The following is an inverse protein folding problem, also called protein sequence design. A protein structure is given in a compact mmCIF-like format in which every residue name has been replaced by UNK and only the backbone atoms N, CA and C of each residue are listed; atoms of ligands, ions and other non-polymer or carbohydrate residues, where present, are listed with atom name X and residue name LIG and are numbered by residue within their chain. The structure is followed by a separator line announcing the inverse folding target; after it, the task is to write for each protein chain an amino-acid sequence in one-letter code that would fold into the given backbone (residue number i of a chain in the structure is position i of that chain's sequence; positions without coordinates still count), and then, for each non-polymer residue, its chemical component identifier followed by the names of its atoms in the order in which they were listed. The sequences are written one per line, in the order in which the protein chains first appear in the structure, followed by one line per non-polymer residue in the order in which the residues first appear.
data_IF_031849096874
#
_entry.id   IF_031849096874
#
_cell.length_a   1.000
_cell.length_b   1.000
_cell.length_c   1.000
_cell.angle_alpha   90.00
_cell.angle_beta   90.00
_cell.angle_gamma   90.00
#
_symmetry.space_group_name_H-M   'P 1'
#
loop_
_entity.id
_entity.type
_entity.pdbx_description
1 polymer ?
#
# COMPACT_ATOMS: atom_id res chain seq x y z
N UNK A 1 -8.49 -46.68 10.09
CA UNK A 1 -7.83 -45.81 9.38
C UNK A 1 -8.84 -44.47 9.43
N UNK A 2 -8.71 -43.39 9.66
CA UNK A 2 -8.96 -42.31 9.47
C UNK A 2 -8.97 -41.71 8.33
N UNK A 3 -9.39 -41.49 7.31
CA UNK A 3 -9.54 -40.47 5.95
C UNK A 3 -9.40 -39.57 6.78
N UNK A 4 -7.97 -39.10 6.52
CA UNK A 4 -7.45 -37.69 6.38
C UNK A 4 -7.96 -37.13 4.79
N UNK A 5 -9.24 -36.20 5.03
CA UNK A 5 -9.77 -35.91 3.92
C UNK A 5 -9.28 -34.41 4.04
N UNK A 6 -8.03 -34.05 3.21
CA UNK A 6 -7.41 -33.07 3.12
C UNK A 6 -8.28 -31.60 2.11
N UNK A 7 -8.72 -30.97 2.85
CA UNK A 7 -9.41 -29.86 2.22
C UNK A 7 -8.97 -29.64 1.22
N UNK A 8 -9.71 -29.39 -0.28
CA UNK A 8 -10.04 -29.50 -1.50
C UNK A 8 -8.85 -27.51 -1.53
N UNK A 9 -8.27 -27.55 -2.30
CA UNK A 9 -7.28 -26.36 -2.39
C UNK A 9 -8.65 -25.19 -2.87
N UNK A 10 -8.74 -23.84 -1.99
CA UNK A 10 -9.41 -22.80 -2.16
C UNK A 10 -9.63 -22.89 -3.69
N UNK A 11 -10.58 -22.42 -4.59
CA UNK A 11 -10.50 -22.05 -5.84
C UNK A 11 -9.68 -20.73 -5.86
N UNK A 12 -8.65 -20.73 -7.10
CA UNK A 12 -7.67 -19.45 -7.29
C UNK A 12 -8.36 -18.20 -7.19
N UNK A 13 -7.45 -17.22 -6.96
CA UNK A 13 -8.59 -15.81 -6.86
C UNK A 13 -7.89 -14.92 -7.92
N UNK A 14 -8.95 -14.49 -8.71
CA UNK A 14 -8.68 -13.84 -10.40
C UNK A 14 -8.34 -15.11 -11.49
N UNK A 15 -8.30 -14.53 -12.40
CA UNK A 15 -7.30 -15.05 -13.51
C UNK A 15 -8.09 -16.16 -14.04
N UNK A 16 -9.43 -16.82 -13.55
CA UNK A 16 -9.99 -17.54 -14.15
C UNK A 16 -10.44 -17.33 -15.53
N UNK A 17 -10.94 -18.31 -16.17
CA UNK A 17 -11.84 -18.45 -17.68
C UNK A 17 -13.02 -17.16 -17.68
N UNK A 18 -14.04 -17.48 -17.05
CA UNK A 18 -14.94 -16.00 -16.90
C UNK A 18 -14.19 -14.59 -16.87
N UNK A 19 -13.55 -14.71 -15.76
CA UNK A 19 -13.04 -13.19 -15.51
C UNK A 19 -12.00 -13.05 -16.96
N UNK A 20 -10.80 -13.81 -17.46
CA UNK A 20 -10.08 -13.72 -18.92
C UNK A 20 -11.30 -13.43 -19.70
N UNK A 21 -12.81 -13.61 -20.29
CA UNK A 21 -13.50 -13.46 -21.04
C UNK A 21 -14.17 -12.21 -20.54
N UNK A 22 -14.69 -11.78 -19.87
CA UNK A 22 -15.02 -10.65 -18.91
C UNK A 22 -14.23 -9.49 -19.97
N UNK A 23 -13.01 -9.80 -19.26
CA UNK A 23 -11.68 -8.42 -19.66
C UNK A 23 -11.83 -7.83 -20.86
N UNK A 24 -11.70 -9.22 -21.57
CA UNK A 24 -11.63 -9.43 -23.65
C UNK A 24 -13.09 -8.71 -23.95
N UNK A 25 -13.99 -8.71 -23.30
CA UNK A 25 -15.49 -8.10 -23.58
C UNK A 25 -15.09 -6.96 -23.35
N UNK A 26 -14.86 -6.52 -22.47
CA UNK A 26 -14.76 -5.22 -21.56
C UNK A 26 -13.98 -4.36 -22.66
N UNK A 27 -12.62 -5.31 -22.72
CA UNK A 27 -11.78 -4.10 -24.05
C UNK A 27 -12.56 -4.27 -25.56
N UNK A 28 -13.38 -4.75 -26.10
CA UNK A 28 -13.89 -4.84 -27.02
C UNK A 28 -14.67 -3.40 -27.05
N UNK A 29 -15.37 -3.36 -25.52
CA UNK A 29 -16.96 -2.48 -26.04
C UNK A 29 -16.51 -1.15 -25.12
N UNK A 30 -15.03 -1.32 -24.62
CA UNK A 30 -14.93 0.38 -23.85
C UNK A 30 -13.35 1.15 -24.14
N UNK A 31 -13.08 2.12 -24.49
CA UNK A 31 -12.54 3.08 -24.92
C UNK A 31 -11.04 2.68 -24.35
N UNK A 32 -9.73 3.01 -24.49
CA UNK A 32 -8.52 2.83 -23.77
C UNK A 32 -8.32 3.22 -22.75
N UNK A 33 -8.93 4.75 -22.62
CA UNK A 33 -8.88 5.69 -21.28
C UNK A 33 -9.71 4.82 -20.08
N UNK A 34 -10.95 3.53 -20.39
CA UNK A 34 -11.05 3.25 -19.18
C UNK A 34 -10.79 1.52 -18.81
N UNK A 35 -9.74 1.27 -19.37
CA UNK A 35 -9.19 0.06 -19.67
C UNK A 35 -9.18 -0.83 -18.53
N UNK A 36 -8.21 0.41 -17.32
CA UNK A 36 -8.01 0.09 -15.77
C UNK A 36 -9.47 -0.40 -15.04
N UNK A 37 -10.71 0.12 -15.67
CA UNK A 37 -11.53 -0.62 -14.64
C UNK A 37 -12.15 -1.88 -15.19
N UNK A 38 -11.18 -2.16 -16.18
CA UNK A 38 -11.41 -4.08 -16.67
C UNK A 38 -11.38 -4.73 -15.93
N UNK A 39 -11.12 -4.60 -15.00
CA UNK A 39 -10.70 -5.41 -13.71
C UNK A 39 -12.13 -5.36 -12.27
N UNK A 40 -13.10 -4.17 -12.74
CA UNK A 40 -14.08 -3.81 -11.54
C UNK A 40 -15.11 -4.15 -12.38
N UNK A 41 -15.19 -4.17 -14.00
CA UNK A 41 -16.75 -4.68 -14.19
C UNK A 41 -16.33 -6.17 -14.46
N UNK A 42 -17.99 -6.91 -14.75
CA UNK A 42 -19.47 -6.40 -14.07
C UNK A 42 -19.39 -6.66 -12.55
N UNK A 43 -18.24 -7.18 -12.12
CA UNK A 43 -18.46 -7.65 -10.70
C UNK A 43 -18.20 -6.20 -8.88
N UNK A 44 -18.29 -5.73 -9.89
CA UNK A 44 -17.98 -4.70 -8.37
C UNK A 44 -19.32 -3.29 -8.98
N UNK A 45 -19.37 -2.91 -8.04
CA UNK A 45 -20.77 -1.39 -8.06
C UNK A 45 -19.72 -0.27 -6.97
N UNK A 46 -19.83 0.72 -7.26
CA UNK A 46 -19.34 1.54 -6.32
C UNK A 46 -20.36 2.66 -6.36
N UNK A 47 -20.20 3.33 -4.92
CA UNK A 47 -20.79 4.23 -4.64
C UNK A 47 -19.80 5.65 -4.49
N UNK A 48 -20.23 7.12 -5.14
CA UNK A 48 -19.39 8.17 -4.44
C UNK A 48 -20.16 9.60 -3.59
N UNK A 49 -19.49 10.09 -2.88
CA UNK A 49 -20.09 10.86 -2.12
C UNK A 49 -20.14 12.38 -2.99
N UNK A 50 -20.25 13.31 -2.60
CA UNK A 50 -20.50 14.30 -2.73
C UNK A 50 -18.82 15.41 -3.57
N UNK A 51 -17.93 15.00 -2.11
CA UNK A 51 -16.61 14.58 -2.66
C UNK A 51 -15.28 14.22 -3.99
N UNK A 52 -16.29 13.03 -4.21
CA UNK A 52 -16.08 12.00 -5.11
C UNK A 52 -15.53 11.07 -4.55
N UNK A 53 -15.17 11.10 -3.36
CA UNK A 53 -14.39 9.62 -2.69
C UNK A 53 -15.69 8.51 -2.56
N UNK A 54 -15.00 7.90 -2.98
CA UNK A 54 -15.97 6.43 -2.79
C UNK A 54 -16.56 6.03 -1.58
N UNK A 55 -17.31 5.97 -1.23
CA UNK A 55 -17.88 6.12 0.50
C UNK A 55 -19.31 4.65 0.23
N UNK A 56 -19.25 4.33 -1.19
CA UNK A 56 -19.59 2.67 -0.72
C UNK A 56 -19.10 1.32 -2.00
N UNK A 57 -19.06 -0.18 -1.53
CA UNK A 57 -18.31 -0.62 -2.39
C UNK A 57 -19.25 -1.94 -2.16
N UNK A 58 -19.64 -2.90 -3.27
CA UNK A 58 -20.44 -3.82 -3.44
C UNK A 58 -19.97 -4.81 -4.65
N UNK A 59 -19.08 -6.09 -4.16
CA UNK A 59 -18.36 -6.84 -4.72
C UNK A 59 -19.33 -8.27 -5.18
N UNK A 60 -19.35 -8.84 -6.02
CA UNK A 60 -19.79 -10.08 -6.12
C UNK A 60 -20.93 -10.82 -5.26
N UNK A 61 -21.94 -10.01 -5.11
CA UNK A 61 -23.78 -9.78 -4.86
C UNK A 61 -23.50 -9.24 -2.91
N UNK A 62 -21.96 -9.16 -2.75
CA UNK A 62 -21.28 -8.34 -0.91
C UNK A 62 -21.43 -7.29 -1.26
N UNK A 63 -21.66 -6.47 0.03
CA UNK A 63 -21.92 -5.44 0.56
C UNK A 63 -20.58 -5.10 1.44
N UNK A 64 -19.33 -4.17 1.60
CA UNK A 64 -19.03 -4.48 2.88
C UNK A 64 -18.71 -1.99 3.09
N UNK A 65 -18.98 -2.25 4.71
CA UNK A 65 -18.92 -0.80 5.01
C UNK A 65 -17.47 -0.51 4.69
N UNK A 66 -17.42 1.07 4.15
CA UNK A 66 -16.49 1.76 3.67
C UNK A 66 -15.93 2.67 4.46
N UNK A 67 -14.90 2.87 5.08
CA UNK A 67 -14.41 3.63 6.27
C UNK A 67 -14.15 4.74 5.48
N UNK A 68 -14.63 6.37 5.96
CA UNK A 68 -14.08 7.91 5.63
C UNK A 68 -12.43 7.58 5.28
N UNK A 69 -11.79 8.01 4.51
CA UNK A 69 -10.48 8.55 4.57
C UNK A 69 -10.48 9.24 5.43
N UNK A 70 -10.93 10.43 6.21
CA UNK A 70 -10.81 11.31 7.36
C UNK A 70 -11.00 10.50 8.29
N UNK A 71 -11.68 9.59 8.68
CA UNK A 71 -11.92 8.71 9.83
C UNK A 71 -10.71 7.56 9.96
N UNK A 72 -10.34 7.17 8.85
CA UNK A 72 -9.32 5.88 8.13
C UNK A 72 -8.01 6.32 9.49
N UNK A 73 -7.71 6.73 9.36
CA UNK A 73 -6.53 7.62 10.43
C UNK A 73 -6.26 7.85 11.51
N UNK A 74 -5.30 8.08 12.69
CA UNK A 74 -5.80 8.68 14.20
C UNK A 74 -4.48 9.55 14.29
N UNK A 75 -5.21 10.80 13.52
CA UNK A 75 -4.12 12.46 13.78
C UNK A 75 -3.21 12.23 15.06
N UNK A 76 -3.23 12.03 15.83
CA UNK A 76 -2.34 11.65 17.16
C UNK A 76 -1.40 10.65 16.84
N UNK A 77 -1.66 9.63 15.84
CA UNK A 77 0.04 9.31 15.33
C UNK A 77 0.77 10.20 14.63
N UNK A 78 1.47 11.35 14.93
CA UNK A 78 2.02 11.86 14.22
C UNK A 78 3.67 11.71 13.93
N UNK A 79 3.93 10.25 14.83
CA UNK A 79 5.09 9.59 14.71
C UNK A 79 4.66 8.20 14.38
N UNK A 80 5.27 7.61 13.04
CA UNK A 80 4.71 5.97 12.31
C UNK A 80 5.53 5.37 11.63
N UNK A 81 5.33 4.02 11.49
CA UNK A 81 6.90 3.35 10.92
C UNK A 81 6.17 2.47 9.83
N UNK A 82 6.59 2.67 8.82
CA UNK A 82 6.12 2.26 7.51
C UNK A 82 7.01 1.15 7.41
N UNK A 83 6.44 -0.58 7.70
CA UNK A 83 6.83 -1.31 7.42
C UNK A 83 6.86 -2.00 6.40
N UNK A 84 7.90 -2.33 5.66
CA UNK A 84 7.58 -3.32 4.29
C UNK A 84 8.13 -4.40 4.16
N UNK A 85 8.82 -4.82 3.16
CA UNK A 85 9.44 -6.53 2.89
C UNK A 85 10.69 -6.54 2.68
N UNK A 86 11.30 -5.73 2.73
CA UNK A 86 12.72 -6.18 2.02
C UNK A 86 13.50 -6.82 3.24
N UNK A 87 14.43 -7.54 2.47
CA UNK A 87 15.68 -8.49 3.92
C UNK A 87 16.12 -7.75 4.60
N UNK A 88 16.21 -6.43 4.84
CA UNK A 88 16.80 -5.84 5.70
C UNK A 88 15.87 -5.82 6.88
N UNK A 89 14.05 -5.98 7.08
CA UNK A 89 13.72 -6.06 8.14
C UNK A 89 14.02 -7.51 9.03
N UNK A 90 15.10 -9.01 8.30
CA UNK A 90 14.89 -9.44 9.24
C UNK A 90 16.15 -9.72 10.03
N UNK A 91 17.11 -8.37 10.50
CA UNK A 91 18.06 -7.88 10.86
C UNK A 91 17.34 -7.56 12.28
N UNK A 92 16.59 -6.78 12.11
CA UNK A 92 15.91 -5.19 13.49
C UNK A 92 15.15 -6.48 14.42
N UNK A 93 15.69 -6.25 15.70
CA UNK A 93 14.90 -6.85 16.78
C UNK A 93 13.23 -6.04 17.15
N UNK A 94 12.75 -6.51 16.53
CA UNK A 94 11.47 -5.45 16.63
C UNK A 94 10.71 -5.02 18.10
N UNK A 95 10.84 -6.39 18.97
CA UNK A 95 10.50 -6.23 20.66
C UNK A 95 11.03 -5.24 21.30
N UNK A 96 11.98 -4.75 20.95
CA UNK A 96 13.14 -3.84 21.07
C UNK A 96 13.02 -2.32 21.23
N UNK A 97 12.02 -2.22 19.86
CA UNK A 97 12.10 -0.98 19.44
C UNK A 97 10.75 -0.73 20.16
N UNK A 98 10.70 1.13 21.16
CA UNK A 98 9.47 1.64 20.89
C UNK A 98 8.73 2.43 19.53
N UNK A 99 7.93 1.28 19.31
CA UNK A 99 7.03 1.39 18.15
C UNK A 99 5.37 2.23 18.66
N UNK A 100 5.00 3.26 18.51
CA UNK A 100 3.31 3.30 18.85
C UNK A 100 2.26 2.78 17.62
N UNK A 101 2.75 3.36 16.78
CA UNK A 101 2.02 3.10 15.59
C UNK A 101 2.46 2.24 14.33
N UNK A 102 1.94 1.43 13.98
CA UNK A 102 2.46 1.27 12.29
C UNK A 102 1.71 0.80 11.08
N UNK A 103 2.38 1.54 10.11
CA UNK A 103 1.37 0.77 8.81
C UNK A 103 2.25 -0.01 8.42
N UNK A 104 1.82 -1.53 8.03
CA UNK A 104 2.17 -3.40 7.39
C UNK A 104 1.97 -2.52 6.18
N UNK A 105 2.34 -2.60 4.84
CA UNK A 105 2.78 -3.20 3.42
C UNK A 105 3.09 -4.55 3.01
N UNK A 106 2.30 -5.10 2.03
CA UNK A 106 2.33 -6.63 1.66
C UNK A 106 2.31 -7.72 2.63
N UNK A 107 3.68 -8.09 2.07
CA UNK A 107 3.79 -9.09 3.47
C UNK A 107 4.22 -9.43 4.37
N UNK A 108 4.41 -7.79 5.04
CA UNK A 108 5.36 -7.55 6.48
C UNK A 108 4.31 -7.88 7.60
N UNK A 109 3.21 -8.28 7.30
CA UNK A 109 2.24 -9.47 8.36
C UNK A 109 2.83 -10.67 8.90
N UNK A 110 3.80 -11.25 7.71
CA UNK A 110 4.54 -12.16 8.40
C UNK A 110 5.73 -12.04 9.35
N UNK A 111 5.85 -10.67 10.28
CA UNK A 111 6.59 -10.61 11.40
C UNK A 111 5.46 -10.34 12.41
N UNK A 112 4.71 -10.67 12.36
CA UNK A 112 3.40 -10.27 13.17
C UNK A 112 3.33 -11.40 14.17
N UNK A 113 4.13 -12.86 13.17
CA UNK A 113 3.95 -14.35 13.79
C UNK A 113 4.82 -14.52 15.19
N UNK A 114 6.11 -13.35 14.36
CA UNK A 114 7.24 -13.23 15.76
C UNK A 114 7.56 -12.30 16.51
N UNK A 115 6.75 -11.18 16.26
CA UNK A 115 6.66 -9.68 17.52
C UNK A 115 5.14 -9.43 17.10
N UNK A 116 4.94 -8.52 18.68
CA UNK A 116 3.97 -7.78 18.70
C UNK A 116 4.20 -6.51 17.96
N UNK A 117 3.43 -6.52 16.84
CA UNK A 117 3.73 -5.28 16.18
C UNK A 117 2.16 -4.23 16.08
N UNK A 118 2.39 -2.83 16.25
CA UNK A 118 1.06 -2.64 16.32
C UNK A 118 0.68 -2.16 14.71
N UNK A 119 0.52 -2.84 14.26
CA UNK A 119 -0.21 -2.32 12.97
C UNK A 119 -1.54 -1.83 13.21
N UNK A 120 -1.73 -0.26 13.81
CA UNK A 120 -3.13 -0.01 13.34
C UNK A 120 -3.53 0.01 11.74
N UNK A 121 -2.69 0.41 11.34
CA UNK A 121 -2.59 0.34 9.62
C UNK A 121 -2.27 -0.09 8.67
N UNK A 122 -2.49 -0.78 7.41
CA UNK A 122 -2.40 -1.22 6.36
C UNK A 122 -2.37 -0.55 5.34
N UNK A 123 -1.72 -1.13 4.15
CA UNK A 123 -1.86 -0.52 2.70
C UNK A 123 -1.36 -1.78 1.77
N UNK A 124 -2.69 -2.70 0.88
CA UNK A 124 -2.32 -2.93 -0.32
C UNK A 124 -2.87 -2.06 -1.38
N UNK A 125 -1.83 -2.49 -2.76
CA UNK A 125 -2.43 -1.77 -3.89
C UNK A 125 -1.84 -2.94 -4.47
N UNK A 126 -1.09 -4.06 -4.57
CA UNK A 126 -0.75 -4.88 -5.42
C UNK A 126 -2.01 -6.12 -5.66
N UNK A 127 -2.81 -6.20 -6.91
CA UNK A 127 -3.37 -7.12 -6.83
C UNK A 127 -2.70 -8.78 -7.15
N UNK A 128 -1.17 -8.35 -7.56
CA UNK A 128 -0.83 -10.25 -7.29
C UNK A 128 -0.15 -10.53 -5.99
N UNK A 129 -0.03 -9.48 -5.26
CA UNK A 129 0.08 -10.32 -3.46
C UNK A 129 -1.19 -10.62 -3.51
N UNK A 130 -2.82 -10.50 -3.34
CA UNK A 130 -3.69 -11.06 -3.14
C UNK A 130 -3.94 -12.02 -3.60
N UNK A 131 -3.45 -12.46 -4.95
CA UNK A 131 -3.76 -13.68 -5.87
C UNK A 131 -2.70 -14.48 -5.53
N UNK A 132 -1.39 -14.38 -5.17
CA UNK A 132 -0.42 -15.34 -4.99
C UNK A 132 -0.25 -15.44 -3.27
N UNK A 133 -0.88 -14.52 -2.44
CA UNK A 133 -0.34 -14.85 -0.73
C UNK A 133 -1.59 -14.29 -0.51
N UNK A 134 -2.92 -14.69 -0.51
CA UNK A 134 -4.40 -14.57 -0.09
C UNK A 134 -3.95 -14.92 1.08
N UNK A 135 -3.27 -16.40 2.38
CA UNK A 135 -2.79 -16.54 3.28
C UNK A 135 -2.73 -15.35 4.15
N UNK A 136 -1.86 -14.37 3.56
CA UNK A 136 -1.00 -13.35 4.60
C UNK A 136 -2.12 -12.28 4.58
N UNK A 137 -2.88 -11.75 3.53
CA UNK A 137 -4.11 -11.27 3.31
C UNK A 137 -5.57 -11.55 4.29
N UNK A 138 -5.48 -13.00 4.88
CA UNK A 138 -6.31 -13.51 5.54
C UNK A 138 -5.97 -12.98 6.94
N UNK A 139 -4.88 -13.04 7.32
CA UNK A 139 -4.31 -12.39 8.27
C UNK A 139 -4.46 -10.72 8.73
N UNK A 140 -4.03 -10.36 7.58
CA UNK A 140 -4.58 -9.05 7.48
C UNK A 140 -6.03 -8.68 7.94
N UNK A 141 -6.74 -8.69 6.83
CA UNK A 141 -7.89 -8.55 7.61
C UNK A 141 -8.91 -9.07 8.37
N UNK A 142 -8.38 -10.23 9.03
CA UNK A 142 -8.76 -10.53 10.40
C UNK A 142 -8.34 -9.76 11.76
N UNK A 143 -7.89 -9.00 11.19
CA UNK A 143 -7.26 -7.92 12.50
C UNK A 143 -8.00 -6.85 12.71
N UNK A 144 -7.70 -6.02 13.54
CA UNK A 144 -8.74 -4.90 13.89
C UNK A 144 -7.55 -3.48 13.74
N UNK A 145 -7.59 -3.20 12.64
CA UNK A 145 -6.92 -1.70 11.67
C UNK A 145 -7.50 -1.37 10.84
N UNK A 146 -7.23 -0.45 10.26
CA UNK A 146 -7.21 0.76 8.94
C UNK A 146 -6.45 0.04 7.58
N UNK A 147 -7.16 -1.01 7.29
CA UNK A 147 -6.75 -1.42 5.63
C UNK A 147 -7.28 -0.38 4.37
N UNK A 148 -5.79 0.55 4.01
CA UNK A 148 -6.27 1.31 2.61
C UNK A 148 -5.96 0.25 1.66
N UNK A 149 -7.05 0.38 0.46
CA UNK A 149 -6.62 -0.45 -0.63
C UNK A 149 -7.50 0.18 -2.03
N UNK A 150 -6.57 -0.35 -2.85
CA UNK A 150 -7.48 -0.13 -4.26
C UNK A 150 -8.63 -0.88 -4.75
N UNK A 151 -9.62 -0.39 -5.29
CA UNK A 151 -11.11 -1.13 -5.72
C UNK A 151 -10.63 -2.69 -6.53
N UNK A 152 -9.88 -2.73 -6.91
CA UNK A 152 -9.85 -3.87 -7.85
C UNK A 152 -9.15 -4.54 -6.91
N UNK A 153 -8.31 -4.17 -5.90
CA UNK A 153 -7.32 -5.12 -4.69
C UNK A 153 -8.60 -5.67 -3.68
N UNK A 154 -9.25 -4.82 -3.31
CA UNK A 154 -10.33 -4.89 -2.30
C UNK A 154 -11.59 -6.15 -3.15
N UNK A 155 -11.59 -6.14 -4.53
CA UNK A 155 -12.27 -7.15 -5.10
C UNK A 155 -11.89 -8.04 -4.96
N UNK A 156 -10.69 -8.15 -5.22
CA UNK A 156 -9.91 -9.22 -5.45
C UNK A 156 -10.14 -10.41 -3.66
N UNK A 157 -9.83 -9.40 -2.69
CA UNK A 157 -10.02 -9.86 -1.29
C UNK A 157 -11.56 -10.45 -1.17
N UNK A 158 -12.65 -9.77 -1.54
CA UNK A 158 -13.88 -10.35 -1.60
C UNK A 158 -13.91 -11.51 -2.02
N UNK A 159 -13.77 -11.83 -3.68
CA UNK A 159 -13.46 -13.06 -4.46
C UNK A 159 -13.10 -13.89 -3.40
N UNK A 160 -11.95 -13.90 -2.91
CA UNK A 160 -10.97 -15.56 -2.07
C UNK A 160 -11.33 -15.40 -0.74
N UNK A 161 -11.98 -14.13 0.39
CA UNK A 161 -12.05 -14.58 1.27
C UNK A 161 -14.02 -13.97 1.94
N UNK A 162 -14.49 -15.01 2.65
CA UNK A 162 -15.82 -14.37 3.05
C UNK A 162 -15.78 -13.37 3.85
N UNK A 163 -16.92 -12.85 3.90
CA UNK A 163 -17.30 -11.38 4.39
C UNK A 163 -17.22 -11.83 6.02
N UNK A 164 -16.99 -12.66 6.55
CA UNK A 164 -17.24 -12.42 8.01
C UNK A 164 -15.81 -12.67 8.22
N UNK A 165 -15.21 -13.18 7.85
CA UNK A 165 -13.22 -12.92 7.78
C UNK A 165 -13.03 -11.12 7.80
N UNK A 166 -13.52 -10.50 7.07
CA UNK A 166 -13.00 -9.49 7.41
C UNK A 166 -13.59 -8.38 8.35
N UNK A 167 -12.58 -8.15 9.17
CA UNK A 167 -13.11 -7.69 10.61
C UNK A 167 -12.05 -6.26 10.57
N UNK A 168 -11.44 -6.00 9.36
CA UNK A 168 -10.70 -4.49 9.58
C UNK A 168 -11.45 -3.31 8.94
N UNK A 169 -11.21 -2.01 9.51
CA UNK A 169 -11.95 -1.07 8.33
C UNK A 169 -11.42 -0.92 7.41
N UNK A 170 -11.98 -0.61 5.89
CA UNK A 170 -11.66 -0.19 4.94
C UNK A 170 -11.79 1.17 4.60
N UNK A 171 -10.33 1.61 3.83
CA UNK A 171 -10.52 2.72 3.36
C UNK A 171 -10.27 2.47 1.68
N UNK A 172 -10.88 3.22 1.24
CA UNK A 172 -10.13 3.10 -0.29
C UNK A 172 -10.02 4.25 -0.85
N UNK A 173 -8.52 4.04 -1.26
CA UNK A 173 -7.69 5.11 -2.00
C UNK A 173 -7.95 4.57 -3.45
N UNK A 174 -7.32 5.97 -4.68
CA UNK A 174 -7.44 5.49 -5.47
C UNK A 174 -6.09 5.70 -5.91
N UNK A 175 -5.57 5.87 -6.97
CA UNK A 175 -4.87 6.34 -8.20
C UNK A 175 -5.54 7.45 -8.98
N UNK A 176 -4.79 8.63 -8.80
CA UNK A 176 -5.22 10.07 -8.63
C UNK A 176 -5.87 10.08 -10.75
N UNK A 177 -4.63 9.08 -11.22
CA UNK A 177 -4.77 9.62 -12.99
C UNK A 177 -5.74 8.25 -13.11
N UNK A 178 -6.26 7.19 -12.43
CA UNK A 178 -6.78 6.02 -12.92
C UNK A 178 -8.18 5.64 -11.99
N UNK A 179 -8.47 6.52 -11.54
CA UNK A 179 -10.27 6.75 -10.73
C UNK A 179 -10.43 5.70 -11.22
N UNK A 180 -11.79 4.76 -10.36
CA UNK A 180 -12.55 3.49 -10.65
C UNK A 180 -13.49 4.39 -11.10
N UNK A 181 -14.02 3.85 -12.31
CA UNK A 181 -15.08 3.91 -13.38
C UNK A 181 -15.29 5.16 -14.11
N UNK A 182 -14.04 6.50 -13.85
CA UNK A 182 -14.17 7.35 -14.62
C UNK A 182 -13.04 6.72 -15.68
N UNK A 183 -12.75 7.79 -16.54
CA UNK A 183 -11.56 8.36 -17.52
C UNK A 183 -10.39 8.35 -16.85
N UNK A 184 -9.22 8.00 -17.48
CA UNK A 184 -7.96 7.65 -17.18
C UNK A 184 -7.69 9.28 -17.41
N UNK A 185 -7.16 9.89 -16.33
CA UNK A 185 -6.79 11.49 -16.24
C UNK A 185 -5.95 11.92 -17.51
N UNK A 186 -6.16 12.72 -18.43
CA UNK A 186 -5.31 13.38 -19.57
C UNK A 186 -4.34 14.47 -18.58
N UNK A 187 -3.29 14.32 -19.18
CA UNK A 187 -2.44 15.36 -18.46
C UNK A 187 -2.43 16.68 -18.29
N UNK A 188 -3.26 17.32 -19.22
CA UNK A 188 -3.98 18.50 -19.00
C UNK A 188 -4.92 18.75 -17.57
N UNK A 189 -6.19 17.20 -17.38
CA UNK A 189 -6.79 16.95 -16.70
C UNK A 189 -5.55 17.40 -14.94
N UNK A 190 -4.62 16.43 -15.07
CA UNK A 190 -3.78 16.36 -14.00
C UNK A 190 -2.95 17.66 -13.31
N UNK A 191 -2.49 18.44 -14.94
CA UNK A 191 -2.23 19.98 -14.20
C UNK A 191 -3.23 20.36 -13.58
N UNK A 192 -4.68 20.61 -14.37
CA UNK A 192 -5.62 21.54 -13.51
C UNK A 192 -5.90 21.12 -12.27
N UNK A 193 -6.16 19.67 -12.04
CA UNK A 193 -6.11 19.07 -10.34
C UNK A 193 -4.45 20.00 -9.81
N UNK A 194 -3.82 19.92 -10.00
CA UNK A 194 -2.33 20.02 -9.28
C UNK A 194 -2.51 22.13 -9.09
N UNK A 195 -2.93 22.32 -10.38
CA UNK A 195 -3.81 24.11 -10.35
C UNK A 195 -4.55 24.73 -9.16
N UNK A 196 -5.61 23.58 -8.93
CA UNK A 196 -6.48 23.67 -8.00
C UNK A 196 -5.80 23.78 -6.81
N UNK A 197 -5.29 22.96 -6.05
CA UNK A 197 -5.00 22.77 -4.76
C UNK A 197 -3.09 22.90 -4.16
N UNK A 198 -2.73 23.14 -3.61
CA UNK A 198 -1.33 23.06 -2.89
C UNK A 198 -1.18 21.40 -2.66
N UNK A 199 -1.89 20.83 -2.23
CA UNK A 199 -1.98 19.53 -1.96
C UNK A 199 -1.71 18.52 -2.98
N UNK A 200 -1.42 18.99 -4.20
CA UNK A 200 -1.25 18.05 -5.34
C UNK A 200 0.01 18.75 -6.28
N UNK A 201 1.47 17.83 -6.12
CA UNK A 201 2.41 18.38 -6.81
C UNK A 201 2.65 17.58 -8.00
N UNK A 202 3.10 18.28 -8.95
CA UNK A 202 3.20 17.06 -10.33
C UNK A 202 4.57 16.90 -10.82
N UNK A 203 5.04 15.97 -11.03
CA UNK A 203 6.74 15.87 -11.13
C UNK A 203 6.41 15.94 -12.81
N UNK A 204 5.65 14.82 -13.52
CA UNK A 204 5.57 14.91 -15.09
C UNK A 204 3.91 14.19 -15.00
N UNK A 205 3.44 15.50 -15.96
CA UNK A 205 2.00 15.46 -16.31
C UNK A 205 1.80 14.22 -16.93
N UNK A 206 2.62 14.25 -18.24
CA UNK A 206 2.35 12.99 -18.88
C UNK A 206 2.87 11.58 -18.56
N UNK A 207 3.50 11.29 -18.00
CA UNK A 207 3.95 10.49 -17.30
C UNK A 207 2.86 9.75 -16.00
N UNK A 208 2.07 10.54 -15.44
CA UNK A 208 1.16 10.71 -14.23
C UNK A 208 1.95 10.32 -13.35
N UNK A 209 3.46 11.21 -13.09
CA UNK A 209 4.32 11.35 -11.86
C UNK A 209 3.95 12.52 -10.88
N UNK A 210 4.17 12.49 -9.82
CA UNK A 210 3.73 13.32 -8.80
C UNK A 210 3.63 13.28 -7.18
N UNK A 211 3.27 13.79 -6.58
CA UNK A 211 2.78 13.18 -4.98
C UNK A 211 1.57 14.23 -4.39
N UNK A 212 0.85 13.38 -4.11
CA UNK A 212 -0.93 13.61 -3.17
C UNK A 212 -0.74 13.77 -1.63
N UNK A 213 -0.94 14.80 -0.84
CA UNK A 213 -0.88 15.34 0.23
C UNK A 213 -2.31 15.55 0.58
N UNK A 214 -3.59 14.72 0.07
CA UNK A 214 -4.53 14.32 0.15
C UNK A 214 -5.03 13.32 -0.68
N UNK A 215 -5.20 12.24 -0.02
CA UNK A 215 -5.62 10.75 -0.54
C UNK A 215 -6.95 10.69 -0.76
N UNK A 216 -7.63 11.60 -1.15
CA UNK A 216 -9.09 11.62 -1.16
C UNK A 216 -9.05 11.92 -2.61
N UNK A 217 -8.10 12.91 -2.82
CA UNK A 217 -7.63 12.98 -4.89
C UNK A 217 -7.32 12.02 -5.22
N UNK A 218 -6.40 11.36 -4.50
CA UNK A 218 -5.87 10.03 -5.09
C UNK A 218 -4.57 10.06 -4.69
N UNK A 219 -3.88 8.94 -4.77
CA UNK A 219 -2.39 8.97 -4.75
C UNK A 219 -1.44 8.88 -6.34
N UNK A 220 -0.40 8.63 -5.84
CA UNK A 220 0.82 8.25 -6.98
C UNK A 220 1.58 7.56 -6.61
N UNK A 221 1.75 5.89 -7.43
CA UNK A 221 1.98 5.14 -7.08
C UNK A 221 3.46 5.16 -7.15
N UNK A 222 3.94 5.37 -7.84
CA UNK A 222 5.49 5.12 -8.71
C UNK A 222 6.11 3.60 -8.62
N UNK A 223 5.48 3.19 -9.04
CA UNK A 223 5.77 1.21 -8.71
C UNK A 223 5.68 0.58 -8.07
N UNK A 224 5.47 0.97 -6.58
CA UNK A 224 5.85 0.95 -5.40
C UNK A 224 4.89 1.26 -4.16
N UNK A 225 4.39 0.34 -3.53
CA UNK A 225 3.79 0.12 -2.50
C UNK A 225 4.11 1.26 -1.80
N UNK A 226 5.22 1.61 -1.09
CA UNK A 226 5.91 2.32 -0.03
C UNK A 226 5.32 3.68 -0.91
N UNK A 227 5.76 3.73 -1.84
CA UNK A 227 5.28 5.59 -2.36
C UNK A 227 3.77 6.11 -2.34
N UNK A 228 2.63 4.88 -2.72
CA UNK A 228 1.40 4.97 -2.18
C UNK A 228 1.25 4.99 -0.79
N UNK A 229 1.54 4.30 0.31
CA UNK A 229 1.56 3.89 1.37
C UNK A 229 2.60 5.61 2.29
N UNK A 230 3.45 5.89 2.12
CA UNK A 230 3.74 7.45 2.42
C UNK A 230 2.92 8.42 2.06
N UNK A 231 1.92 8.56 0.94
CA UNK A 231 1.28 9.72 0.71
C UNK A 231 -0.41 9.82 1.53
N UNK A 232 -0.49 8.00 1.77
CA UNK A 232 -2.10 7.53 2.95
C UNK A 232 -0.97 8.34 4.18
N UNK A 233 -0.33 8.03 4.85
CA UNK A 233 0.16 8.38 6.16
C UNK A 233 0.55 9.98 6.21
N UNK A 234 1.44 10.58 4.89
CA UNK A 234 1.36 12.19 5.61
C UNK A 234 -0.16 12.96 5.49
N UNK A 235 -0.83 12.13 4.40
CA UNK A 235 -2.23 12.69 4.19
C UNK A 235 -3.03 12.47 5.61
N UNK A 236 -2.87 11.71 6.16
CA UNK A 236 -3.75 11.43 7.36
C UNK A 236 -2.82 11.98 8.24
N UNK A 237 -1.98 12.74 8.54
CA UNK A 237 -1.56 13.40 9.55
C UNK A 237 0.36 13.03 9.68
N UNK A 238 0.64 12.08 9.43
CA UNK A 238 2.15 11.57 9.82
C UNK A 238 2.94 12.85 9.70
N UNK A 239 3.87 13.02 10.83
CA UNK A 239 5.00 14.33 10.56
C UNK A 239 6.40 13.86 10.29
N UNK A 240 6.41 12.71 11.15
CA UNK A 240 8.07 11.35 11.07
C UNK A 240 7.36 10.19 10.84
N UNK A 241 8.37 9.55 10.02
CA UNK A 241 7.75 8.06 9.24
C UNK A 241 9.44 7.53 9.34
N UNK A 242 9.42 6.46 9.50
CA UNK A 242 10.81 5.39 9.80
C UNK A 242 9.82 4.40 8.89
N UNK A 243 10.93 4.37 7.92
CA UNK A 243 10.69 3.14 7.04
C UNK A 243 10.80 2.55 7.19
N UNK A 244 11.15 0.54 7.12
CA UNK A 244 11.29 -0.43 7.85
C UNK A 244 11.78 -1.22 6.00
N UNK A 245 12.83 -1.71 5.86
CA UNK A 245 12.63 -2.49 4.69
C UNK A 245 12.45 -2.28 3.22
N UNK A 246 12.69 -1.06 3.11
CA UNK A 246 12.47 0.14 1.73
C UNK A 246 14.01 -0.50 1.15
N UNK A 247 14.58 -1.31 0.92
CA UNK A 247 15.90 -1.69 0.02
C UNK A 247 15.64 -1.50 -1.43
N UNK A 248 15.15 -1.96 -2.35
CA UNK A 248 15.08 -1.70 -3.07
C UNK A 248 16.31 -2.57 -4.26
N UNK A 249 16.61 -3.25 -3.81
CA UNK A 249 17.70 -3.94 -4.10
C UNK A 249 17.93 -4.38 -5.57
N UNK A 250 18.75 -3.98 -6.63
CA UNK A 250 18.73 -4.29 -8.34
C UNK A 250 19.45 -5.39 -7.80
N UNK A 251 20.48 -6.00 -7.10
CA UNK A 251 20.89 -7.35 -7.52
C UNK A 251 20.99 -8.29 -6.45
N UNK A 252 19.74 -9.17 -5.47
CA UNK A 252 18.97 -9.74 -4.87
C UNK A 252 18.12 -9.38 -4.75
N UNK A 253 17.12 -9.99 -5.81
CA UNK A 253 15.83 -9.72 -5.98
C UNK A 253 15.10 -10.66 -4.52
N UNK A 254 15.35 -11.44 -3.71
CA UNK A 254 14.94 -11.89 -2.39
C UNK A 254 13.82 -10.52 -1.31
N UNK A 255 12.72 -10.98 -1.67
CA UNK A 255 11.71 -10.31 -0.18
C UNK A 255 12.06 -10.80 0.08
N UNK A 256 11.80 -10.23 1.64
CA UNK A 256 11.60 -10.82 3.28
C UNK A 256 10.95 -12.39 3.20
N UNK A 257 9.82 -12.34 2.55
CA UNK A 257 8.87 -13.53 2.39
C UNK A 257 9.33 -14.95 0.93
N UNK A 258 8.89 -15.52 1.58
CA UNK A 258 9.50 -17.00 0.29
C UNK A 258 8.65 -16.56 -0.87
N UNK A 259 8.65 -16.45 -1.88
CA UNK A 259 8.09 -15.38 -2.91
C UNK A 259 8.22 -16.50 -4.36
N UNK A 260 7.80 -18.10 -3.50
CA UNK A 260 7.68 -19.34 -4.46
C UNK A 260 9.03 -19.40 -6.45
N UNK A 261 8.28 -20.00 -7.70
CA UNK A 261 9.09 -20.15 -8.25
C UNK A 261 9.83 -18.97 -8.93
N UNK A 262 8.88 -17.94 -9.27
CA UNK A 262 9.32 -17.20 -10.52
C UNK A 262 9.57 -15.18 -9.66
N UNK A 263 10.86 -15.15 -9.05
CA UNK A 263 11.50 -13.89 -8.82
C UNK A 263 11.68 -12.92 -9.81
N UNK A 264 11.12 -11.58 -9.63
CA UNK A 264 10.58 -10.42 -10.46
C UNK A 264 11.81 -9.71 -10.50
N UNK A 265 12.82 -9.44 -10.49
CA UNK A 265 14.65 -8.93 -10.22
C UNK A 265 14.64 -7.66 -11.77
N UNK A 266 14.53 -8.02 -12.86
CA UNK A 266 14.25 -7.38 -14.23
C UNK A 266 13.82 -6.10 -14.50
N UNK A 267 13.16 -5.97 -13.61
CA UNK A 267 11.74 -5.32 -13.81
C UNK A 267 11.87 -3.95 -12.97
N UNK A 268 12.08 -4.45 -11.78
CA UNK A 268 12.83 -3.15 -10.65
C UNK A 268 13.91 -2.28 -11.27
N UNK A 269 15.16 -3.12 -11.87
CA UNK A 269 16.11 -2.29 -12.19
C UNK A 269 15.82 -1.50 -13.03
N UNK A 270 14.80 -0.91 -14.36
CA UNK A 270 14.45 -0.40 -15.21
C UNK A 270 13.62 0.56 -14.80
N UNK A 271 12.72 0.41 -14.03
CA UNK A 271 11.78 0.98 -13.19
C UNK A 271 12.41 1.91 -12.06
N UNK A 272 13.36 1.46 -11.39
CA UNK A 272 14.21 2.28 -10.53
C UNK A 272 14.84 3.58 -11.42
N UNK A 273 15.46 3.46 -11.92
CA UNK A 273 15.99 4.77 -12.50
C UNK A 273 15.22 6.20 -12.98
N UNK A 274 14.42 5.57 -13.71
CA UNK A 274 13.58 6.60 -14.54
C UNK A 274 12.13 6.80 -14.11
N UNK A 275 11.57 6.12 -13.12
CA UNK A 275 9.97 6.24 -12.05
C UNK A 275 10.49 6.45 -11.11
N UNK A 276 11.22 5.25 -10.05
CA UNK A 276 11.13 5.37 -8.60
C UNK A 276 11.90 6.63 -7.97
N UNK A 277 13.17 6.15 -8.26
CA UNK A 277 14.54 7.03 -7.76
C UNK A 277 13.75 8.55 -7.92
N UNK A 278 13.36 8.85 -9.61
CA UNK A 278 12.99 10.45 -9.48
C UNK A 278 11.81 10.73 -8.85
N UNK A 279 10.76 10.05 -7.96
CA UNK A 279 9.68 9.87 -7.68
C UNK A 279 9.72 10.56 -6.20
N UNK A 280 10.87 9.55 -5.62
CA UNK A 280 11.00 9.70 -4.35
C UNK A 280 12.13 10.89 -4.33
N UNK A 281 12.95 10.96 -5.03
CA UNK A 281 13.76 12.48 -4.82
C UNK A 281 12.83 13.54 -5.07
N UNK A 282 11.90 13.82 -5.87
CA UNK A 282 10.34 14.69 -6.08
C UNK A 282 9.86 14.97 -4.57
N UNK A 283 9.23 13.59 -4.38
CA UNK A 283 8.62 14.15 -2.90
C UNK A 283 9.40 14.52 -1.91
N UNK A 284 10.58 13.99 -1.51
CA UNK A 284 12.05 14.25 -0.20
C UNK A 284 11.78 15.92 -0.35
N UNK A 285 12.05 16.34 -1.50
CA UNK A 285 11.78 18.11 -1.31
C UNK A 285 10.29 18.29 -1.04
N UNK A 286 9.08 18.11 -1.59
CA UNK A 286 7.60 18.42 -1.01
C UNK A 286 7.62 17.77 0.65
N UNK A 287 8.14 16.97 1.02
CA UNK A 287 8.21 16.71 2.46
C UNK A 287 9.01 18.10 3.26
N UNK A 288 10.34 17.80 3.09
CA UNK A 288 10.83 18.78 3.53
C UNK A 288 10.23 20.40 3.92
N UNK A 289 9.72 20.98 2.75
CA UNK A 289 8.88 22.32 2.22
C UNK A 289 7.79 22.10 3.29
N UNK A 290 7.23 20.95 3.78
CA UNK A 290 5.69 21.02 4.50
C UNK A 290 6.36 20.55 5.90
N UNK A 291 7.82 20.25 6.23
CA UNK A 291 8.08 20.34 7.53
C UNK A 291 7.86 18.48 7.96
N UNK A 292 7.50 17.79 7.02
CA UNK A 292 7.75 16.48 7.08
C UNK A 292 8.95 14.93 7.01
N UNK A 293 9.52 14.71 8.62
CA UNK A 293 10.35 13.90 8.10
C UNK A 293 10.66 12.53 7.99
N UNK A 294 11.63 12.11 6.73
CA UNK A 294 10.78 10.41 6.59
C UNK A 294 12.63 9.72 6.64
N UNK A 295 12.43 8.91 7.55
CA UNK A 295 13.96 8.34 7.55
C UNK A 295 14.01 6.81 7.11
N UNK A 296 14.99 6.12 5.82
CA UNK A 296 15.10 4.73 6.27
C UNK A 296 16.05 4.60 7.01
N UNK A 297 15.35 3.21 7.25
CA UNK A 297 16.34 2.05 8.11
C UNK A 297 17.18 0.92 7.44
N UNK A 298 17.02 0.77 5.85
CA UNK A 298 17.78 0.35 5.26
C UNK A 298 19.04 0.39 5.36
N UNK A 299 20.01 -0.28 5.80
CA UNK A 299 21.38 -0.20 5.52
C UNK A 299 21.75 -0.55 3.89
N UNK A 300 21.12 -1.19 3.21
CA UNK A 300 21.59 -1.66 1.66
C UNK A 300 20.51 -0.76 0.91
N UNK A 301 19.68 -0.02 0.94
CA UNK A 301 18.96 0.59 0.21
C UNK A 301 19.34 1.17 -1.07
N UNK A 302 18.84 0.97 -2.16
CA UNK A 302 19.56 1.79 -3.78
C UNK A 302 18.84 3.07 -3.51
N UNK A 303 18.27 3.49 -2.73
CA UNK A 303 17.87 5.04 -2.65
C UNK A 303 18.81 5.58 -1.84
N UNK A 304 19.43 6.88 -2.12
CA UNK A 304 20.23 7.25 -1.90
C UNK A 304 19.89 8.05 0.03
N UNK A 305 20.83 8.27 0.45
CA UNK A 305 20.74 8.86 1.83
C UNK A 305 20.60 10.59 1.35
N UNK A 306 21.01 11.03 0.19
CA UNK A 306 20.53 12.27 0.02
C UNK A 306 18.87 12.70 -0.36
N UNK A 307 17.93 11.61 -0.43
CA UNK A 307 16.50 11.56 -0.98
C UNK A 307 15.82 11.11 -0.08
N UNK A 308 16.21 10.28 0.96
CA UNK A 308 15.51 9.67 2.25
C UNK A 308 17.00 9.75 3.18
N UNK A 309 17.04 10.75 4.14
CA UNK A 309 18.49 10.35 5.17
C UNK A 309 17.66 9.01 5.90
N UNK A 310 19.27 8.17 6.16
CA UNK A 310 19.44 6.90 6.66
C UNK A 310 19.68 6.89 8.28
N UNK A 311 19.05 6.04 8.84
CA UNK A 311 18.94 6.04 10.37
C UNK A 311 19.57 4.84 11.17
N UNK A 312 20.18 4.45 11.90
CA UNK A 312 20.07 2.87 12.30
C UNK A 312 19.01 2.78 13.22
N UNK A 313 18.42 1.61 13.14
CA UNK A 313 17.37 1.20 14.13
C UNK A 313 17.51 1.45 15.38
N UNK A 314 19.03 1.54 16.06
CA UNK A 314 19.14 1.58 17.52
C UNK A 314 18.63 2.81 18.09
N UNK A 315 18.46 3.87 17.25
CA UNK A 315 18.18 5.12 17.58
C UNK A 315 16.37 5.10 18.05
N UNK A 316 16.11 3.73 18.02
CA UNK A 316 14.40 3.33 18.06
C UNK A 316 14.24 2.45 19.38
N UNK A 317 15.39 2.35 20.09
CA UNK A 317 15.62 1.18 21.06
C UNK A 317 14.41 1.86 22.73
N UNK A 318 13.77 1.26 23.18
CA UNK A 318 13.28 1.75 24.11
C UNK A 318 14.32 1.93 25.46
N UNK A 319 14.06 2.90 25.81
CA UNK A 319 14.48 3.44 26.87
C UNK A 319 14.37 2.85 27.97
N UNK A 320 15.17 1.82 28.45
CA UNK A 320 15.32 0.83 29.90
C UNK A 320 15.43 2.15 30.68
N UNK A 321 14.11 1.22 31.46
CA UNK A 321 14.29 1.83 32.62
C UNK A 321 15.79 1.71 33.76
N UNK A 322 15.57 2.94 34.32
CA UNK A 322 16.61 3.13 35.12
C UNK A 322 17.04 2.07 36.02
N UNK A 323 17.62 1.39 36.58
CA UNK A 323 17.53 0.31 37.41
C UNK A 323 17.63 1.01 38.56
N UNK A 324 16.34 1.85 39.21
CA UNK A 324 16.70 2.37 40.96
C UNK A 324 18.23 1.18 41.29
N UNK A 325 19.61 2.11 41.43
CA UNK A 325 20.42 1.73 42.36
C UNK A 325 20.05 2.45 43.81
N UNK A 326 19.43 1.20 44.21
CA UNK A 326 19.58 1.58 45.76
C UNK A 326 18.25 2.25 46.68
N UNK A 327 17.58 1.18 47.05
CA UNK A 327 17.92 1.04 48.80
C UNK A 327 17.78 -0.29 49.43
#
# INVERSE_FOLDING_TARGET
MQDSISPLPAPPVGGGRADRFVRKLFRLLRSRTQRHNQHLWPFVRIWRDRSGAICGFRAFGRSLPITPLAQGYDPADETVHLILSGPSVAQIPYDQLDIRAAMGVNGAIALARKFDLPFKYYCIIDQNFVRDRIDLVRAIVARDLTLYVFPEVLRYIMQGIPQDEIRCRICIIELISERAYQRSAAPAMLKRIAAATPDVQLLDAKQGLGYSFDASLGVFDADTVAYAALQVLVSGGARQVYVHGLDLTVQHGLRFYDEGAQPQSSRLARKFANLIEPSFRFASAQWRARGVSVFNLSPVSALSADIIERKDWQVLLKEVPAMQKGA
#
